data_IF_937797849308
#
_entry.id   IF_937797849308
#
_cell.length_a   1.000
_cell.length_b   1.000
_cell.length_c   1.000
_cell.angle_alpha   90.00
_cell.angle_beta   90.00
_cell.angle_gamma   90.00
#
_symmetry.space_group_name_H-M   'P 1'
#
loop_
_entity.id
_entity.type
_entity.pdbx_description
1 polymer ?
#
# COMPACT_ATOMS: atom_id res chain seq x y z
N UNK A 1 13.11 -9.49 -4.99
CA UNK A 1 12.20 -9.21 -4.44
C UNK A 1 11.81 -9.17 -3.40
N UNK A 2 11.67 -10.26 -2.78
CA UNK A 2 11.09 -10.42 -1.26
C UNK A 2 11.83 -9.49 -0.17
N UNK A 3 13.13 -9.11 -0.37
CA UNK A 3 13.65 -8.54 0.50
C UNK A 3 13.16 -6.68 0.27
N UNK A 4 12.98 -6.60 -0.73
CA UNK A 4 13.00 -5.21 -2.01
C UNK A 4 11.37 -4.54 -0.82
N UNK A 5 10.30 -6.05 -0.90
CA UNK A 5 9.13 -5.39 -0.04
C UNK A 5 9.09 -5.60 1.24
N UNK A 6 10.12 -6.36 1.86
CA UNK A 6 9.93 -6.28 3.14
C UNK A 6 10.39 -4.67 3.24
N UNK A 7 11.75 -4.46 3.16
CA UNK A 7 11.94 -3.02 3.61
C UNK A 7 11.20 -1.67 2.75
N UNK A 8 10.63 -1.56 1.88
CA UNK A 8 9.33 -0.83 1.98
C UNK A 8 8.29 -0.52 2.46
N UNK A 9 7.60 -1.84 3.07
CA UNK A 9 6.54 -2.24 3.85
C UNK A 9 6.76 -1.09 5.15
N UNK A 10 7.67 -0.59 5.86
CA UNK A 10 7.78 0.21 6.66
C UNK A 10 7.36 1.66 6.30
N UNK A 11 7.32 2.41 4.92
CA UNK A 11 7.95 3.28 4.54
C UNK A 11 6.49 4.41 4.79
N UNK A 12 5.64 3.65 4.46
CA UNK A 12 4.16 4.49 4.67
C UNK A 12 3.62 4.50 5.66
N UNK A 13 3.71 3.77 6.92
CA UNK A 13 3.37 4.53 8.26
C UNK A 13 3.91 5.39 8.42
N UNK A 14 5.42 5.01 8.66
CA UNK A 14 6.03 6.24 8.89
C UNK A 14 6.09 8.02 8.04
N UNK A 15 5.88 7.88 7.26
CA UNK A 15 4.90 8.68 6.16
C UNK A 15 4.32 9.48 6.41
N UNK A 16 3.04 8.72 6.84
CA UNK A 16 1.47 8.98 7.46
C UNK A 16 1.77 9.94 8.55
N UNK A 17 2.81 8.73 9.75
CA UNK A 17 2.85 9.37 11.05
C UNK A 17 3.62 10.91 11.18
N UNK A 18 4.51 11.09 9.98
CA UNK A 18 5.34 12.58 10.22
C UNK A 18 4.46 13.54 10.00
N UNK A 19 3.47 13.34 8.02
CA UNK A 19 2.38 14.15 7.82
C UNK A 19 1.37 14.50 8.74
N UNK A 20 1.21 13.44 9.55
CA UNK A 20 0.16 13.71 11.26
C UNK A 20 0.59 15.00 11.60
N UNK A 21 2.17 14.79 12.26
CA UNK A 21 2.78 16.17 12.99
C UNK A 21 2.44 17.40 12.11
N UNK A 22 2.35 17.59 11.04
CA UNK A 22 2.30 18.68 10.23
C UNK A 22 1.09 19.51 9.83
N UNK A 23 -0.14 18.86 9.55
CA UNK A 23 -1.13 18.66 8.46
C UNK A 23 -1.84 18.96 9.60
N UNK A 24 -2.95 19.99 10.36
CA UNK A 24 -3.81 19.65 10.79
C UNK A 24 -5.59 19.20 10.12
N UNK A 25 -6.62 18.79 10.79
CA UNK A 25 -7.91 18.03 10.36
C UNK A 25 -8.57 18.92 9.27
N UNK A 26 -8.29 20.11 9.00
CA UNK A 26 -9.25 20.66 7.96
C UNK A 26 -8.35 21.20 6.34
N UNK A 27 -7.33 20.37 6.15
CA UNK A 27 -6.70 20.22 5.07
C UNK A 27 -6.43 18.84 4.66
N UNK A 28 -6.28 17.95 4.98
CA UNK A 28 -5.42 16.52 5.34
C UNK A 28 -5.76 15.93 3.75
N UNK A 29 -6.72 16.17 3.06
CA UNK A 29 -7.69 15.61 2.04
C UNK A 29 -6.38 16.35 0.60
N UNK A 30 -6.63 18.17 0.85
CA UNK A 30 -5.75 18.25 -0.19
C UNK A 30 -4.17 18.03 -0.38
N UNK A 31 -4.10 18.23 0.79
CA UNK A 31 -2.24 18.13 0.90
C UNK A 31 -1.75 16.25 0.53
N UNK A 32 -2.88 15.44 1.10
CA UNK A 32 -2.38 14.13 0.61
C UNK A 32 -2.84 13.24 -0.69
N UNK A 33 -3.88 14.33 -1.33
CA UNK A 33 -3.86 14.20 -2.58
C UNK A 33 -3.35 14.68 -3.60
N UNK A 34 -2.06 15.39 -3.37
CA UNK A 34 -0.62 16.21 -3.63
C UNK A 34 0.23 15.49 -3.59
N UNK A 35 -0.06 15.10 -2.28
CA UNK A 35 1.40 14.33 -1.78
C UNK A 35 1.15 12.72 -2.25
N UNK A 36 0.23 12.29 -2.84
CA UNK A 36 -0.20 10.39 -3.47
C UNK A 36 0.64 11.08 -4.55
N UNK A 37 0.26 12.13 -5.51
CA UNK A 37 0.60 12.38 -6.66
C UNK A 37 2.21 11.59 -6.76
N UNK A 38 2.78 11.47 -6.01
CA UNK A 38 4.15 11.10 -5.75
C UNK A 38 4.34 9.62 -5.98
N UNK A 39 3.41 8.51 -6.31
CA UNK A 39 3.40 7.17 -6.74
C UNK A 39 3.25 6.81 -8.39
N UNK A 40 2.04 7.91 -8.54
CA UNK A 40 1.78 8.34 -10.50
C UNK A 40 3.38 8.51 -11.05
N UNK A 41 3.65 9.76 -10.34
CA UNK A 41 5.01 10.78 -10.90
C UNK A 41 6.19 9.19 -10.81
N UNK A 42 6.36 8.42 -9.72
CA UNK A 42 7.35 7.47 -9.61
C UNK A 42 7.39 6.75 -10.91
N UNK A 43 6.05 6.24 -10.80
CA UNK A 43 5.82 4.98 -12.21
C UNK A 43 5.86 6.12 -13.34
N UNK A 44 5.35 7.21 -13.64
CA UNK A 44 6.42 8.08 -15.01
C UNK A 44 7.38 7.91 -14.92
N UNK A 45 8.49 8.51 -13.98
CA UNK A 45 9.96 8.71 -14.01
C UNK A 45 10.79 7.05 -13.89
N UNK A 46 9.83 5.98 -13.63
CA UNK A 46 10.42 5.05 -13.66
C UNK A 46 10.05 4.13 -14.79
N UNK A 47 9.06 4.20 -15.90
CA UNK A 47 8.94 4.18 -17.35
C UNK A 47 10.44 5.21 -17.70
N UNK A 48 10.07 5.75 -17.83
CA UNK A 48 11.19 7.08 -18.40
C UNK A 48 12.57 6.60 -18.26
N UNK A 49 12.69 6.22 -16.94
CA UNK A 49 14.21 5.38 -16.99
C UNK A 49 14.53 4.23 -17.33
N UNK A 50 13.91 3.29 -17.13
CA UNK A 50 13.80 2.22 -17.45
C UNK A 50 14.24 2.52 -19.30
N UNK A 51 13.26 2.91 -19.92
CA UNK A 51 13.47 3.20 -21.49
C UNK A 51 14.67 4.03 -21.88
N UNK A 52 15.04 4.69 -21.02
CA UNK A 52 16.57 5.42 -21.04
C UNK A 52 17.93 4.70 -20.90
N UNK A 53 17.88 3.21 -19.90
CA UNK A 53 18.96 2.78 -19.42
C UNK A 53 18.90 1.19 -20.07
N UNK A 54 17.43 1.11 -20.91
CA UNK A 54 17.40 -0.03 -21.76
C UNK A 54 19.34 0.03 -23.16
N UNK A 55 19.27 1.32 -23.32
CA UNK A 55 20.79 1.84 -24.11
C UNK A 55 21.85 1.30 -23.43
N UNK A 56 22.02 1.39 -22.45
CA UNK A 56 23.20 1.14 -21.91
C UNK A 56 23.31 -0.57 -21.26
N UNK A 57 22.15 -1.53 -21.78
CA UNK A 57 22.15 -2.67 -20.96
C UNK A 57 21.08 -3.22 -19.89
N UNK A 58 20.18 -4.34 -19.75
CA UNK A 58 19.05 -4.20 -19.05
C UNK A 58 19.30 -4.18 -17.71
N UNK A 59 20.72 -4.71 -16.93
CA UNK A 59 21.17 -4.66 -15.72
C UNK A 59 21.20 -2.58 -15.40
N UNK A 60 21.06 -1.96 -16.08
CA UNK A 60 21.28 -0.66 -15.60
C UNK A 60 19.93 0.21 -15.24
N UNK A 61 18.99 -0.52 -15.72
CA UNK A 61 17.37 -0.27 -15.31
C UNK A 61 16.84 -0.82 -14.00
N UNK A 62 18.47 -1.70 -13.18
CA UNK A 62 17.93 -1.73 -11.91
C UNK A 62 19.04 -0.85 -11.09
N UNK A 63 20.37 -1.03 -11.26
CA UNK A 63 21.50 0.62 -10.90
C UNK A 63 21.31 1.44 -10.87
N UNK A 64 20.16 2.41 -11.55
CA UNK A 64 20.11 3.65 -11.79
C UNK A 64 18.97 4.09 -10.95
N UNK A 65 18.06 3.25 -10.38
CA UNK A 65 17.01 3.69 -9.74
C UNK A 65 17.49 3.31 -8.25
N UNK A 66 17.99 2.38 -8.09
CA UNK A 66 18.78 2.09 -6.92
C UNK A 66 19.62 3.24 -6.38
N UNK A 67 20.50 3.39 -6.88
CA UNK A 67 21.65 5.20 -6.92
C UNK A 67 20.68 6.08 -6.45
N UNK A 68 19.35 6.60 -7.27
CA UNK A 68 18.70 7.71 -7.36
C UNK A 68 17.87 7.46 -6.00
N UNK A 69 17.22 6.14 -5.65
CA UNK A 69 16.57 5.93 -4.29
C UNK A 69 17.54 5.81 -3.16
N UNK A 70 18.71 5.67 -3.01
CA UNK A 70 19.57 6.08 -2.07
C UNK A 70 20.25 6.87 -1.89
N UNK A 71 20.21 8.25 -2.69
CA UNK A 71 20.70 9.87 -2.52
C UNK A 71 19.39 10.12 -2.48
N UNK A 72 18.15 10.30 -2.69
CA UNK A 72 17.07 10.51 -2.24
C UNK A 72 16.79 10.34 -0.63
N UNK A 73 17.28 8.84 -0.12
CA UNK A 73 17.03 8.06 1.00
C UNK A 73 18.17 9.07 2.33
N UNK A 74 19.48 9.09 1.48
CA UNK A 74 20.13 10.05 2.01
C UNK A 74 20.04 11.96 2.27
N UNK A 75 19.09 12.18 0.86
CA UNK A 75 18.68 13.85 1.48
C UNK A 75 17.88 13.72 2.70
N UNK A 76 16.46 13.05 2.70
CA UNK A 76 15.61 12.61 3.90
C UNK A 76 16.35 12.19 5.16
N UNK A 77 17.15 11.64 5.11
CA UNK A 77 17.84 11.52 6.70
C UNK A 77 18.42 12.64 6.98
N UNK A 78 19.08 13.49 6.14
CA UNK A 78 20.08 14.99 6.54
C UNK A 78 19.53 15.41 6.86
N UNK A 79 17.53 16.26 6.10
CA UNK A 79 17.15 17.14 5.85
C UNK A 79 15.43 16.81 6.35
N UNK A 80 15.13 15.48 6.95
CA UNK A 80 13.90 15.70 7.83
C UNK A 80 13.87 16.09 8.44
N UNK A 81 12.71 16.92 8.94
CA UNK A 81 11.94 17.77 10.08
C UNK A 81 10.87 16.97 10.60
N UNK A 82 10.88 16.06 11.49
CA UNK A 82 9.77 15.09 11.99
C UNK A 82 8.79 15.73 12.40
N UNK A 83 8.91 16.62 13.24
CA UNK A 83 7.84 17.69 14.01
C UNK A 83 8.33 19.25 13.84
N UNK A 84 7.11 19.92 13.71
CA UNK A 84 7.17 21.28 13.74
C UNK A 84 8.25 22.13 14.76
N UNK A 85 7.97 21.58 16.03
CA UNK A 85 8.44 21.78 17.43
C UNK A 85 9.95 21.82 17.42
N UNK A 86 10.67 20.65 16.33
CA UNK A 86 11.96 20.00 16.19
C UNK A 86 12.60 21.61 15.38
N UNK A 87 12.14 22.79 14.66
CA UNK A 87 12.18 23.90 14.24
C UNK A 87 11.77 24.80 14.58
N UNK A 88 11.30 24.83 16.27
CA UNK A 88 10.96 26.14 16.72
C UNK A 88 9.02 26.88 16.63
N UNK A 89 8.21 25.53 14.91
CA UNK A 89 7.37 26.08 14.71
C UNK A 89 6.05 25.65 15.94
N UNK A 90 4.61 25.86 16.15
CA UNK A 90 3.77 25.06 17.03
C UNK A 90 2.85 24.54 15.72
N UNK A 91 3.10 23.21 16.27
CA UNK A 91 2.05 21.75 15.45
C UNK A 91 0.55 22.99 15.54
N UNK A 92 -0.33 22.15 14.51
CA UNK A 92 -1.55 22.27 14.45
C UNK A 92 -2.59 22.41 15.87
N UNK A 93 -3.15 23.44 16.05
CA UNK A 93 -4.13 23.28 17.26
C UNK A 93 -4.96 22.46 17.31
N UNK A 94 -4.82 21.58 18.32
CA UNK A 94 -5.39 20.09 18.44
C UNK A 94 -4.43 18.94 18.37
N UNK A 95 -3.67 19.15 18.55
CA UNK A 95 -2.38 18.20 18.61
C UNK A 95 -1.54 18.15 19.87
N UNK A 96 -2.13 18.88 20.81
CA UNK A 96 -2.35 19.01 22.43
C UNK A 96 -3.17 19.16 23.08
N UNK A 97 -3.12 17.17 22.82
CA UNK A 97 -3.55 15.99 23.88
C UNK A 97 -2.78 14.76 24.54
N UNK A 98 -1.00 15.15 23.68
CA UNK A 98 -0.38 13.88 24.62
C UNK A 98 0.75 14.58 25.07
N UNK A 99 0.78 15.05 26.22
CA UNK A 99 2.21 15.42 26.73
C UNK A 99 2.99 14.19 26.51
N UNK A 100 3.96 14.05 25.66
CA UNK A 100 4.75 13.00 25.42
C UNK A 100 6.10 13.55 24.95
N UNK A 101 7.02 13.74 25.91
CA UNK A 101 8.25 14.35 24.76
C UNK A 101 8.98 12.76 23.97
N UNK A 102 9.98 13.39 23.43
CA UNK A 102 10.14 11.77 22.31
C UNK A 102 10.99 10.90 22.73
N UNK A 103 9.79 9.81 22.55
CA UNK A 103 10.04 8.21 23.21
C UNK A 103 11.14 7.98 21.88
N UNK A 104 12.41 8.25 22.00
CA UNK A 104 13.24 7.53 22.38
C UNK A 104 14.53 7.18 23.12
N UNK A 105 14.06 7.97 24.39
CA UNK A 105 15.34 7.92 25.23
C UNK A 105 14.43 7.07 26.43
N UNK A 106 14.59 5.82 26.23
CA UNK A 106 14.31 4.79 27.23
C UNK A 106 14.83 3.88 26.99
N UNK A 107 16.43 3.26 26.78
CA UNK A 107 16.73 2.05 27.20
C UNK A 107 17.81 2.25 27.95
N UNK A 108 17.82 2.24 29.26
CA UNK A 108 18.68 1.86 30.14
C UNK A 108 19.18 2.66 31.08
N UNK A 109 19.07 3.02 32.44
CA UNK A 109 19.74 2.41 33.58
C UNK A 109 18.72 2.74 34.58
N UNK A 110 18.58 1.33 35.60
CA UNK A 110 18.37 1.57 36.79
C UNK A 110 19.64 1.85 37.50
N UNK A 111 19.47 2.65 39.03
CA UNK A 111 20.41 3.30 39.72
C UNK A 111 21.36 1.99 40.18
N UNK A 112 22.63 2.32 40.30
CA UNK A 112 23.28 1.46 41.18
C UNK A 112 24.45 2.52 41.83
N UNK A 113 24.95 3.00 42.75
CA UNK A 113 26.00 3.93 43.29
C UNK A 113 27.22 3.69 42.44
N UNK A 114 27.49 5.14 42.25
CA UNK A 114 28.51 6.06 42.92
C UNK A 114 30.12 4.97 42.11
N UNK A 115 30.44 6.12 41.38
CA UNK A 115 32.18 6.20 40.74
C UNK A 115 32.11 7.24 39.60
N UNK A 116 33.13 8.31 39.61
CA UNK A 116 33.67 9.22 38.28
C UNK A 116 33.97 8.49 37.76
N UNK A 117 33.79 8.72 36.40
CA UNK A 117 34.25 8.67 35.13
C UNK A 117 33.72 9.11 33.84
N UNK A 118 34.23 9.58 32.50
CA UNK A 118 34.30 9.93 31.69
C UNK A 118 32.96 9.44 30.63
N UNK A 119 32.32 9.81 30.04
CA UNK A 119 31.26 9.58 29.22
C UNK A 119 30.91 8.38 27.76
N UNK A 120 30.77 7.88 27.45
CA UNK A 120 30.82 6.89 26.46
C UNK A 120 30.07 7.48 25.39
N UNK A 121 30.42 8.92 24.74
CA UNK A 121 30.18 9.16 23.53
C UNK A 121 31.18 9.05 22.06
N UNK A 122 32.48 7.91 22.54
CA UNK A 122 33.49 8.25 21.43
C UNK A 122 33.69 6.95 20.94
N UNK A 123 33.34 5.82 21.64
CA UNK A 123 33.48 4.50 21.69
C UNK A 123 32.62 3.75 20.19
N UNK A 124 31.48 3.88 20.17
CA UNK A 124 30.55 3.59 19.11
C UNK A 124 31.09 4.51 18.05
N UNK A 125 31.82 5.51 17.65
CA UNK A 125 32.08 5.76 16.62
C UNK A 125 33.54 5.52 15.76
N UNK A 126 34.42 4.40 16.73
CA UNK A 126 35.14 3.78 16.42
C UNK A 126 35.34 2.35 15.60
N UNK A 127 34.16 1.77 16.20
CA UNK A 127 33.51 0.77 15.77
C UNK A 127 33.26 0.48 14.41
N UNK A 128 32.76 1.86 13.51
CA UNK A 128 32.34 1.65 12.04
C UNK A 128 33.44 2.74 11.19
N UNK A 129 34.44 2.91 11.49
CA UNK A 129 35.62 3.36 11.38
C UNK A 129 36.66 2.51 11.23
N UNK A 130 36.71 1.03 11.83
CA UNK A 130 37.51 -0.18 11.47
C UNK A 130 37.08 -1.44 10.81
N UNK A 131 36.91 -1.09 9.29
CA UNK A 131 36.16 -2.33 8.68
C UNK A 131 37.13 -1.97 7.09
N UNK A 132 37.99 -0.73 7.21
CA UNK A 132 38.48 -0.79 5.91
C UNK A 132 40.25 -0.99 5.88
N UNK A 133 40.81 -1.43 5.38
CA UNK A 133 42.14 -1.51 4.94
C UNK A 133 43.58 -1.94 6.06
N UNK A 134 44.20 -2.74 5.36
CA UNK A 134 45.73 -3.54 5.60
C UNK A 134 46.03 -4.40 5.56
N UNK A 135 46.81 -4.94 4.53
CA UNK A 135 47.40 -5.81 4.44
C UNK A 135 48.25 -5.70 2.78
N UNK A 136 49.49 -5.62 2.83
CA UNK A 136 50.29 -5.01 1.50
C UNK A 136 51.41 -6.16 1.37
N UNK A 137 51.58 -6.04 0.03
CA UNK A 137 53.54 -6.49 -0.34
C UNK A 137 54.27 -7.33 0.21
N UNK A 138 54.43 -8.23 -0.24
CA UNK A 138 55.52 -8.87 -0.15
C UNK A 138 56.05 -9.96 -1.74
N UNK A 139 57.12 -9.23 -2.53
CA UNK A 139 57.47 -9.16 -4.26
C UNK A 139 57.94 -10.83 -3.65
N UNK A 140 57.71 -11.86 -5.04
CA UNK A 140 58.00 -13.38 -4.70
C UNK A 140 57.75 -13.45 -6.22
N UNK A 141 59.39 -13.82 -7.57
CA UNK A 141 58.85 -14.13 -8.73
C UNK A 141 58.63 -15.43 -8.78
N UNK A 142 57.66 -15.69 -9.84
CA UNK A 142 56.96 -17.22 -10.16
C UNK A 142 56.44 -17.45 -11.32
N UNK A 143 56.93 -17.70 -12.95
CA UNK A 143 56.18 -17.53 -14.28
C UNK A 143 55.02 -18.87 -13.79
N UNK A 144 53.80 -18.61 -14.23
CA UNK A 144 53.20 -19.90 -14.56
C UNK A 144 52.06 -19.38 -14.86
N UNK A 145 51.08 -19.46 -16.37
CA UNK A 145 50.03 -19.28 -16.74
C UNK A 145 48.84 -19.96 -16.13
N UNK A 146 47.61 -19.24 -16.53
CA UNK A 146 46.17 -19.43 -16.42
C UNK A 146 45.16 -17.95 -16.79
N UNK A 147 44.93 -17.96 -17.84
CA UNK A 147 44.18 -17.25 -18.02
C UNK A 147 43.05 -17.46 -17.91
N UNK A 148 42.51 -16.65 -17.61
CA UNK A 148 40.45 -16.98 -17.10
C UNK A 148 39.72 -15.98 -18.06
N UNK A 149 39.57 -16.62 -19.07
CA UNK A 149 38.48 -15.88 -20.11
C UNK A 149 37.24 -15.74 -19.35
N UNK A 150 36.81 -14.68 -19.42
CA UNK A 150 35.14 -14.52 -19.30
C UNK A 150 34.47 -14.10 -20.82
N UNK A 151 34.34 -15.67 -21.31
CA UNK A 151 33.59 -15.52 -22.34
C UNK A 151 32.00 -15.14 -22.08
N UNK A 152 31.19 -13.95 -22.45
CA UNK A 152 29.62 -13.85 -22.34
C UNK A 152 29.09 -14.56 -23.73
N UNK A 153 28.40 -15.92 -23.70
CA UNK A 153 28.00 -16.49 -24.63
C UNK A 153 27.15 -15.91 -24.83
N UNK A 154 26.40 -15.37 -25.81
CA UNK A 154 25.27 -14.37 -26.22
C UNK A 154 24.93 -16.08 -26.79
N UNK A 155 23.76 -16.68 -26.78
CA UNK A 155 23.01 -17.36 -27.06
C UNK A 155 21.55 -16.55 -27.16
N UNK A 156 21.42 -16.49 -29.09
CA UNK A 156 20.06 -16.22 -29.60
C UNK A 156 19.57 -17.47 -30.08
N UNK A 157 18.21 -17.83 -29.55
CA UNK A 157 17.84 -18.77 -29.48
C UNK A 157 16.60 -19.04 -28.83
N UNK A 158 15.06 -18.28 -29.79
CA UNK A 158 14.12 -18.57 -29.22
C UNK A 158 13.75 -20.71 -28.88
N UNK A 159 13.42 -20.41 -27.98
CA UNK A 159 13.21 -22.05 -27.19
C UNK A 159 11.81 -22.19 -27.12
N UNK A 160 11.05 -22.62 -28.26
CA UNK A 160 9.91 -23.32 -28.34
C UNK A 160 9.49 -24.17 -27.07
N UNK A 161 8.13 -23.73 -26.03
CA UNK A 161 7.69 -24.62 -25.27
C UNK A 161 6.32 -25.78 -25.99
N UNK A 162 7.32 -26.65 -26.54
CA UNK A 162 5.70 -28.02 -27.18
C UNK A 162 5.10 -28.12 -25.67
N UNK A 163 4.19 -28.26 -26.03
CA UNK A 163 3.11 -29.68 -25.18
C UNK A 163 3.77 -31.00 -25.03
N UNK A 164 4.26 -30.98 -23.73
CA UNK A 164 4.28 -32.96 -23.22
C UNK A 164 5.44 -32.50 -22.24
N UNK A 165 5.11 -32.65 -20.91
CA UNK A 165 5.43 -32.96 -19.54
C UNK A 165 4.12 -32.57 -18.66
N UNK A 166 3.38 -33.20 -18.98
CA UNK A 166 2.24 -33.65 -16.99
C UNK A 166 1.57 -34.78 -17.18
N UNK A 167 2.38 -36.02 -17.11
CA UNK A 167 2.05 -37.41 -17.23
C UNK A 167 2.61 -38.10 -16.08
N UNK A 168 2.20 -38.77 -15.21
CA UNK A 168 2.84 -39.24 -13.59
C UNK A 168 3.95 -37.91 -12.53
N UNK A 169 2.63 -37.53 -11.48
CA UNK A 169 2.79 -38.62 -9.93
C UNK A 169 1.46 -38.39 -9.71
N UNK A 170 0.91 -39.76 -9.56
CA UNK A 170 -0.02 -40.27 -8.39
C UNK A 170 0.76 -40.71 -7.45
N UNK A 171 0.09 -41.13 -6.18
CA UNK A 171 -0.38 -41.88 -4.75
C UNK A 171 1.39 -41.37 -4.10
N UNK A 172 0.46 -40.64 -3.02
CA UNK A 172 0.70 -40.67 -1.67
C UNK A 172 -0.73 -40.18 -0.45
N UNK A 173 -1.36 -40.83 -0.28
CA UNK A 173 -2.60 -39.97 0.43
C UNK A 173 -2.50 -41.08 1.58
N UNK A 174 -2.20 -40.81 2.92
CA UNK A 174 -2.28 -41.81 4.06
C UNK A 174 -3.99 -41.87 4.22
N UNK A 175 -4.51 -43.03 4.36
CA UNK A 175 -5.90 -43.92 4.40
C UNK A 175 -7.21 -43.28 5.54
N UNK A 176 -8.04 -42.96 5.49
CA UNK A 176 -9.00 -43.20 6.99
C UNK A 176 -8.64 -43.04 8.21
N UNK A 177 -9.88 -42.19 8.79
CA UNK A 177 -10.40 -42.38 9.94
C UNK A 177 -11.71 -42.77 10.04
N UNK A 178 -11.96 -43.85 10.64
CA UNK A 178 -13.19 -44.69 10.72
C UNK A 178 -13.67 -43.87 11.85
N UNK A 179 -14.88 -43.36 11.38
CA UNK A 179 -16.40 -42.77 12.44
C UNK A 179 -16.93 -44.34 12.63
N UNK A 180 -17.06 -44.11 14.15
CA UNK A 180 -18.31 -45.10 14.87
C UNK A 180 -19.42 -44.67 14.37
N UNK A 181 -20.80 -45.68 13.87
CA UNK A 181 -22.41 -44.71 13.87
C UNK A 181 -23.15 -45.54 15.18
N UNK A 182 -22.73 -44.74 16.50
CA UNK A 182 -23.74 -44.99 17.02
C UNK A 182 -23.79 -43.72 18.36
N UNK A 183 -24.26 -42.31 17.87
CA UNK A 183 -24.62 -42.05 18.89
C UNK A 183 -25.41 -40.31 18.24
N UNK A 184 -26.37 -40.76 18.20
CA UNK A 184 -27.87 -39.99 18.25
C UNK A 184 -28.05 -38.61 19.00
N UNK A 185 -28.91 -37.70 18.38
CA UNK A 185 -28.92 -36.12 18.67
C UNK A 185 -29.43 -36.58 20.15
N UNK A 186 -28.99 -36.16 21.05
CA UNK A 186 -29.52 -35.14 22.54
C UNK A 186 -30.21 -34.03 22.50
N UNK A 187 -31.41 -34.20 22.75
CA UNK A 187 -32.24 -32.82 22.78
C UNK A 187 -31.82 -32.26 24.18
N UNK A 188 -31.84 -30.75 23.83
CA UNK A 188 -31.61 -29.85 25.08
C UNK A 188 -33.38 -29.24 25.52
N UNK A 189 -33.89 -28.93 26.60
CA UNK A 189 -35.60 -29.18 26.81
C UNK A 189 -35.89 -27.90 26.74
N UNK A 190 -37.16 -27.81 26.18
CA UNK A 190 -37.91 -26.39 26.14
C UNK A 190 -38.20 -26.19 27.58
N UNK A 191 -38.54 -25.23 28.49
CA UNK A 191 -39.75 -24.65 29.20
C UNK A 191 -40.02 -23.50 29.10
N UNK A 192 -41.42 -23.12 28.71
CA UNK A 192 -42.14 -21.83 28.50
C UNK A 192 -43.05 -21.27 30.05
N UNK A 193 -43.49 -20.05 30.17
CA UNK A 193 -43.10 -18.84 29.97
C UNK A 193 -43.96 -18.11 30.93
N UNK A 194 -43.49 -16.75 31.68
CA UNK A 194 -44.54 -15.56 31.87
C UNK A 194 -43.33 -14.35 32.41
N UNK A 195 -44.09 -13.24 31.32
CA UNK A 195 -44.06 -11.59 32.05
C UNK A 195 -43.06 -10.95 32.39
N UNK A 196 -43.62 -9.56 31.51
CA UNK A 196 -43.57 -8.06 31.77
C UNK A 196 -42.31 -7.29 32.49
N UNK A 197 -41.64 -6.70 31.90
CA UNK A 197 -41.39 -5.36 32.18
C UNK A 197 -40.71 -5.06 33.68
N UNK A 198 -39.10 -4.31 33.31
CA UNK A 198 -39.21 -3.07 33.33
C UNK A 198 -37.56 -2.43 33.76
N UNK A 199 -37.43 -1.75 33.33
CA UNK A 199 -36.39 -0.28 32.71
C UNK A 199 -35.91 -0.67 34.45
N UNK A 200 -34.15 -1.14 34.13
CA UNK A 200 -32.34 -0.73 34.87
C UNK A 200 -31.94 -0.52 34.71
N UNK A 201 -30.75 0.90 34.40
CA UNK A 201 -29.58 1.08 33.88
C UNK A 201 -28.29 0.01 34.32
N UNK A 202 -27.16 0.12 32.91
CA UNK A 202 -26.24 -0.54 32.54
C UNK A 202 -25.08 -0.10 33.60
N UNK A 203 -25.06 -1.24 34.56
CA UNK A 203 -24.23 -1.01 35.73
C UNK A 203 -22.82 -1.23 35.62
N UNK A 204 -21.74 -0.37 35.23
CA UNK A 204 -20.58 0.23 35.01
C UNK A 204 -19.54 -0.96 35.97
N UNK A 205 -19.11 -1.85 35.79
CA UNK A 205 -18.02 -2.61 36.76
C UNK A 205 -17.53 -1.94 37.40
N UNK A 206 -16.88 -1.50 39.11
CA UNK A 206 -16.11 -1.03 40.03
C UNK A 206 -14.86 -1.25 39.89
N UNK A 207 -13.57 0.11 39.27
CA UNK A 207 -12.02 -0.07 39.97
C UNK A 207 -12.20 -1.10 41.06
N UNK A 208 -11.33 -1.88 41.33
CA UNK A 208 -10.58 -2.44 42.15
C UNK A 208 -8.94 -2.28 41.71
N UNK A 209 -8.32 -1.60 42.30
CA UNK A 209 -7.47 -1.26 42.33
C UNK A 209 -5.73 -2.59 42.89
N UNK A 210 -4.42 -2.22 42.31
CA UNK A 210 -3.38 -2.58 43.05
C UNK A 210 -2.77 -2.92 41.75
N UNK A 211 -1.67 -2.50 41.65
CA UNK A 211 -0.21 -2.81 40.75
C UNK A 211 0.36 -1.74 39.64
N UNK A 212 1.61 -1.13 40.75
CA UNK A 212 2.44 -0.30 39.97
C UNK A 212 3.22 -1.07 38.77
N UNK A 213 3.05 -0.05 37.65
CA UNK A 213 3.92 -0.54 36.47
C UNK A 213 3.68 0.48 35.32
N UNK A 214 4.48 1.24 34.98
CA UNK A 214 4.15 2.12 33.89
C UNK A 214 4.09 2.02 32.21
N UNK A 215 3.23 1.31 32.05
CA UNK A 215 2.16 1.06 31.11
C UNK A 215 1.66 2.17 30.80
N UNK A 216 2.51 2.51 28.92
CA UNK A 216 1.17 3.26 27.69
C UNK A 216 0.28 2.40 27.85
N UNK A 217 -0.91 3.06 26.87
CA UNK A 217 -1.93 2.20 26.71
C UNK A 217 -1.37 0.91 25.95
N UNK A 218 -1.86 -0.49 26.10
CA UNK A 218 -1.89 -1.63 25.54
C UNK A 218 -1.86 -1.39 24.14
N UNK A 219 -1.25 -1.87 23.09
CA UNK A 219 -1.37 -1.56 21.52
C UNK A 219 -2.53 -2.12 21.48
N UNK A 220 -2.87 -2.15 20.24
CA UNK A 220 -4.25 -2.55 19.43
C UNK A 220 -3.99 -3.52 18.89
N UNK A 221 -4.67 -4.78 19.17
CA UNK A 221 -4.74 -5.81 18.98
C UNK A 221 -5.55 -5.77 16.81
N UNK A 222 -4.68 -6.26 15.89
CA UNK A 222 -5.80 -6.56 14.93
C UNK A 222 -6.93 -7.00 14.73
N UNK A 223 -7.80 -7.74 15.94
CA UNK A 223 -8.73 -8.14 15.35
C UNK A 223 -9.94 -6.72 15.97
N UNK A 224 -9.47 -6.38 17.02
CA UNK A 224 -9.91 -4.71 18.12
C UNK A 224 -10.23 -3.60 17.04
N UNK A 225 -8.85 -3.50 16.29
CA UNK A 225 -8.44 -2.62 15.23
C UNK A 225 -9.84 -2.70 13.91
N UNK A 226 -9.78 -4.18 13.14
CA UNK A 226 -10.61 -4.76 12.17
C UNK A 226 -11.85 -4.34 12.54
N UNK A 227 -12.72 -4.63 14.03
CA UNK A 227 -13.77 -4.40 13.96
C UNK A 227 -14.22 -2.25 14.04
N UNK A 228 -13.21 -1.83 13.86
CA UNK A 228 -13.66 -0.21 14.27
C UNK A 228 -14.53 -0.36 13.01
N UNK A 229 -16.10 0.88 13.19
CA UNK A 229 -16.63 0.91 12.03
C UNK A 229 -15.92 1.46 10.84
N UNK A 230 -16.26 0.82 9.83
CA UNK A 230 -15.28 1.38 8.51
C UNK A 230 -14.03 1.03 8.28
N UNK A 231 -13.34 0.40 9.14
CA UNK A 231 -11.82 -0.33 8.70
C UNK A 231 -11.86 -1.19 7.64
N UNK A 232 -12.88 -2.30 7.89
CA UNK A 232 -13.07 -3.54 7.04
C UNK A 232 -13.41 -2.95 5.79
N UNK A 233 -14.66 -2.36 5.88
CA UNK A 233 -14.83 -1.69 4.36
C UNK A 233 -14.20 -1.04 3.33
N UNK A 234 -13.21 -0.14 4.05
CA UNK A 234 -12.71 0.54 3.19
C UNK A 234 -11.39 -0.52 2.98
N UNK A 235 -10.91 -1.14 3.48
CA UNK A 235 -9.82 -1.59 3.58
C UNK A 235 -9.56 -2.72 2.30
N UNK A 236 -11.10 -3.23 2.22
CA UNK A 236 -11.80 -4.28 1.00
C UNK A 236 -12.07 -3.57 0.34
N UNK A 237 -12.24 -2.25 0.05
CA UNK A 237 -12.18 -1.46 -0.74
C UNK A 237 -11.35 -0.95 -1.67
N UNK A 238 -10.29 -0.34 -0.81
CA UNK A 238 -8.67 -0.53 -1.28
C UNK A 238 -8.11 -1.54 -1.91
N UNK A 239 -8.17 -2.85 -1.53
CA UNK A 239 -7.81 -3.81 -2.10
C UNK A 239 -8.37 -3.70 -3.49
N UNK A 240 -9.62 -3.62 -3.99
CA UNK A 240 -10.26 -3.65 -5.20
C UNK A 240 -9.93 -2.23 -5.85
N UNK A 241 -9.50 -1.08 -5.32
CA UNK A 241 -9.22 -0.15 -5.81
C UNK A 241 -7.66 -0.16 -6.17
N UNK A 242 -7.32 -0.64 -5.34
CA UNK A 242 -5.47 -1.04 -5.79
C UNK A 242 -5.04 -1.88 -7.05
N UNK A 243 -6.71 -3.22 -6.90
CA UNK A 243 -6.22 -3.93 -7.92
C UNK A 243 -6.62 -3.64 -9.87
N UNK A 244 -7.51 -2.70 -9.39
CA UNK A 244 -7.74 -2.39 -10.71
C UNK A 244 -6.45 -1.22 -11.25
N UNK A 245 -6.42 -0.68 -10.65
CA UNK A 245 -4.89 0.45 -10.77
C UNK A 245 -3.58 -0.01 -10.91
N UNK A 246 -3.31 -1.35 -10.52
CA UNK A 246 -2.06 -2.19 -10.32
C UNK A 246 -2.16 -3.02 -11.68
N UNK A 247 -3.87 -3.32 -11.94
CA UNK A 247 -3.69 -3.77 -13.44
C UNK A 247 -3.28 -3.23 -14.50
N UNK A 248 -4.21 -2.08 -14.37
CA UNK A 248 -4.26 -0.93 -15.71
C UNK A 248 -2.54 -0.55 -15.44
N UNK A 249 -2.03 0.06 -14.38
CA UNK A 249 0.05 0.16 -14.36
C UNK A 249 0.89 -0.61 -15.45
N UNK A 250 0.29 -1.96 -14.91
CA UNK A 250 1.59 -3.29 -15.37
C UNK A 250 0.67 -3.90 -16.94
N UNK A 251 -0.15 -3.66 -17.30
CA UNK A 251 -1.39 -4.50 -18.47
C UNK A 251 -1.44 -3.40 -19.60
N UNK A 252 -1.59 -2.03 -18.93
CA UNK A 252 -2.26 -1.38 -19.91
C UNK A 252 -1.09 -0.78 -21.15
N UNK A 253 0.14 -0.92 -21.12
CA UNK A 253 1.58 -1.04 -22.45
C UNK A 253 0.61 -2.09 -23.60
N UNK A 254 0.87 -3.31 -22.79
CA UNK A 254 1.00 -4.80 -23.19
C UNK A 254 -0.62 -4.84 -24.08
N UNK A 255 -1.65 -4.28 -23.58
CA UNK A 255 -3.03 -4.33 -23.80
C UNK A 255 -2.92 -3.43 -25.39
N UNK A 256 -2.17 -1.71 -24.69
CA UNK A 256 -2.33 -1.55 -26.02
C UNK A 256 -1.39 -1.55 -27.35
N UNK A 257 -0.43 -2.23 -26.98
CA UNK A 257 0.24 -2.83 -28.06
C UNK A 257 -0.31 -3.92 -28.74
N UNK A 258 -1.03 -4.81 -28.05
CA UNK A 258 -1.85 -5.76 -29.01
C UNK A 258 -3.37 -5.67 -29.21
N UNK A 259 -3.79 -4.60 -29.09
CA UNK A 259 -5.46 -4.03 -29.46
C UNK A 259 -4.93 -3.02 -30.57
N UNK A 260 -5.52 -3.32 -31.72
CA UNK A 260 -5.49 -1.80 -32.98
C UNK A 260 -6.17 -0.73 -32.63
N UNK A 261 -5.49 0.15 -32.19
CA UNK A 261 -5.98 1.80 -32.15
C UNK A 261 -6.32 2.46 -33.37
N UNK A 262 -7.07 3.00 -33.92
CA UNK A 262 -6.99 3.80 -34.93
C UNK A 262 -6.77 2.29 -36.28
N UNK A 263 -7.12 1.35 -36.18
CA UNK A 263 -6.67 0.27 -36.77
C UNK A 263 -4.95 -0.12 -37.57
N UNK A 264 -4.61 0.53 -36.03
CA UNK A 264 -2.75 0.65 -36.00
C UNK A 264 -2.26 -0.03 -34.45
N UNK A 265 -1.60 -1.61 -35.34
CA UNK A 265 -1.02 -1.68 -34.15
C UNK A 265 0.36 -0.65 -33.42
N UNK A 266 0.20 0.01 -32.08
CA UNK A 266 1.22 0.35 -31.24
C UNK A 266 2.70 -0.72 -31.56
N UNK A 267 3.52 0.30 -31.30
CA UNK A 267 5.26 -0.59 -30.95
C UNK A 267 4.86 -0.56 -30.03
N UNK A 268 5.82 -1.31 -28.68
CA UNK A 268 5.69 -1.51 -27.14
C UNK A 268 5.98 -0.45 -26.84
N UNK A 269 7.26 0.51 -27.15
CA UNK A 269 7.47 1.93 -27.17
C UNK A 269 6.59 3.07 -27.02
N UNK A 270 6.14 3.15 -27.87
CA UNK A 270 4.82 4.00 -28.07
C UNK A 270 3.60 3.71 -27.53
N UNK A 271 3.31 2.52 -26.99
CA UNK A 271 2.17 2.03 -25.93
C UNK A 271 2.87 2.00 -24.49
N UNK A 272 3.99 2.28 -23.95
CA UNK A 272 4.78 2.30 -22.95
C UNK A 272 4.12 3.72 -22.31
N UNK A 273 4.97 4.63 -23.39
CA UNK A 273 4.69 6.07 -23.72
C UNK A 273 3.63 6.69 -23.37
N UNK A 274 2.34 6.15 -24.10
CA UNK A 274 1.45 6.35 -24.11
C UNK A 274 0.21 6.14 -22.62
N UNK A 275 1.07 4.89 -22.14
CA UNK A 275 0.04 4.46 -21.23
C UNK A 275 0.77 5.62 -19.75
N UNK A 276 1.44 6.19 -19.99
CA UNK A 276 1.91 7.35 -18.85
C UNK A 276 0.60 8.19 -18.41
N UNK A 277 -0.25 8.75 -19.87
CA UNK A 277 -1.44 9.37 -19.63
C UNK A 277 -2.67 8.88 -18.40
N UNK A 278 -2.44 6.91 -18.08
CA UNK A 278 -3.09 7.03 -17.14
C UNK A 278 -2.83 7.30 -15.50
N UNK A 279 -1.45 7.70 -15.65
CA UNK A 279 -0.81 8.04 -13.96
C UNK A 279 -1.40 9.66 -14.19
N UNK A 280 -0.97 10.57 -15.46
CA UNK A 280 -1.48 11.70 -15.39
C UNK A 280 -2.54 12.13 -14.75
N UNK A 281 -3.80 11.35 -15.46
CA UNK A 281 -4.59 11.22 -15.14
C UNK A 281 -5.15 11.20 -13.75
N UNK A 282 -4.34 10.45 -13.44
CA UNK A 282 -4.25 9.75 -11.56
C UNK A 282 -3.83 10.57 -10.86
N UNK A 283 -2.68 11.38 -11.20
CA UNK A 283 -2.40 12.94 -9.96
C UNK A 283 -3.22 13.49 -10.29
N UNK A 284 -4.19 13.89 -11.53
CA UNK A 284 -5.59 14.94 -11.31
C UNK A 284 -6.52 14.20 -10.68
N UNK A 285 -6.46 13.46 -10.71
CA UNK A 285 -7.54 12.56 -10.01
C UNK A 285 -7.69 12.52 -8.07
N UNK A 286 -6.36 11.89 -8.15
CA UNK A 286 -6.18 12.04 -6.11
C UNK A 286 -5.88 13.12 -6.15
N UNK A 287 -5.65 14.15 -6.67
CA UNK A 287 -6.08 15.64 -6.35
C UNK A 287 -7.10 16.40 -6.40
N UNK A 288 -7.92 16.21 -6.97
CA UNK A 288 -9.35 16.08 -6.98
C UNK A 288 -10.20 15.57 -6.11
N UNK A 289 -10.01 14.26 -5.58
CA UNK A 289 -10.55 13.61 -4.43
C UNK A 289 -9.72 13.97 -3.53
N UNK A 290 -8.71 14.42 -3.58
CA UNK A 290 -8.77 14.91 -1.87
C UNK A 290 -8.96 16.68 -1.95
N UNK A 291 -9.33 16.96 -2.52
CA UNK A 291 -9.80 18.46 -2.73
C UNK A 291 -11.16 18.66 -2.35
N UNK A 292 -12.27 17.96 -3.23
CA UNK A 292 -13.62 17.25 -3.06
C UNK A 292 -13.92 16.78 -1.47
N UNK A 293 -13.12 16.24 -0.98
CA UNK A 293 -13.21 15.18 0.56
C UNK A 293 -13.54 16.54 1.30
N UNK A 294 -12.04 17.68 1.31
CA UNK A 294 -11.78 18.60 2.76
C UNK A 294 -12.99 19.58 2.29
N UNK A 295 -13.42 19.74 1.04
CA UNK A 295 -14.65 20.65 0.49
C UNK A 295 -16.10 19.88 1.23
N UNK A 296 -16.27 19.38 1.19
CA UNK A 296 -17.36 18.47 1.30
C UNK A 296 -18.01 17.68 2.83
N UNK A 297 -16.27 17.62 3.41
CA UNK A 297 -15.96 16.91 4.54
C UNK A 297 -16.54 15.58 4.75
N UNK A 298 -16.35 14.57 3.59
CA UNK A 298 -17.39 13.48 3.16
C UNK A 298 -16.36 12.78 2.32
N UNK A 299 -15.78 12.54 3.02
CA UNK A 299 -14.78 11.36 2.15
C UNK A 299 -14.67 10.14 1.50
N UNK A 300 -15.57 9.19 2.27
CA UNK A 300 -16.69 8.37 1.97
C UNK A 300 -17.50 8.75 0.88
N UNK A 301 -18.34 9.16 1.01
CA UNK A 301 -18.69 9.96 0.11
C UNK A 301 -18.18 10.33 -1.57
N UNK A 302 -17.30 10.68 -1.31
CA UNK A 302 -16.37 11.55 -2.63
C UNK A 302 -15.57 9.96 -3.19
N UNK A 303 -15.12 9.41 -1.82
CA UNK A 303 -14.27 7.55 -2.84
C UNK A 303 -15.83 6.95 -3.26
N UNK A 304 -16.73 6.93 -3.13
CA UNK A 304 -17.88 6.12 -3.71
C UNK A 304 -18.51 6.44 -4.87
N UNK A 305 -18.28 7.55 -5.10
CA UNK A 305 -18.35 8.73 -6.17
C UNK A 305 -17.83 8.38 -7.18
N UNK A 306 -15.81 8.59 -7.11
CA UNK A 306 -15.53 8.80 -8.11
C UNK A 306 -15.21 6.83 -8.30
N UNK A 307 -15.70 6.09 -7.56
CA UNK A 307 -15.45 4.76 -7.74
C UNK A 307 -16.68 4.12 -8.66
N UNK A 308 -17.86 4.69 -8.40
CA UNK A 308 -19.00 4.13 -9.19
C UNK A 308 -18.76 4.75 -10.63
N UNK A 309 -17.77 6.49 -10.62
CA UNK A 309 -17.59 6.94 -11.69
C UNK A 309 -16.09 6.11 -12.50
N UNK A 310 -15.69 4.93 -12.03
CA UNK A 310 -14.51 4.71 -12.77
C UNK A 310 -15.27 3.23 -13.36
N UNK A 311 -16.30 2.96 -12.56
CA UNK A 311 -17.40 1.89 -13.47
C UNK A 311 -17.31 2.24 -15.11
N UNK A 312 -18.54 3.28 -15.61
CA UNK A 312 -18.33 3.78 -16.61
C UNK A 312 -17.28 4.03 -17.25
N UNK A 313 -16.10 5.07 -16.87
CA UNK A 313 -14.82 5.53 -17.73
C UNK A 313 -14.47 4.23 -17.83
N UNK A 314 -13.89 3.10 -17.30
CA UNK A 314 -13.35 1.78 -17.96
C UNK A 314 -14.02 1.01 -18.53
N UNK A 315 -15.91 1.25 -18.74
CA UNK A 315 -16.15 0.57 -20.28
C UNK A 315 -16.33 1.52 -21.01
N UNK A 316 -16.41 2.78 -21.37
CA UNK A 316 -16.23 3.59 -22.37
C UNK A 316 -14.68 3.74 -22.45
N UNK A 317 -13.58 3.37 -22.06
CA UNK A 317 -12.14 3.41 -22.37
C UNK A 317 -12.49 2.09 -23.42
N UNK A 318 -12.94 0.62 -23.22
CA UNK A 318 -13.00 -0.79 -23.38
C UNK A 318 -13.65 -0.62 -24.80
N UNK A 319 -15.02 0.58 -25.15
CA UNK A 319 -15.69 0.30 -26.22
C UNK A 319 -15.52 1.32 -26.97
N UNK A 320 -15.12 2.03 -26.87
CA UNK A 320 -14.43 3.34 -27.65
C UNK A 320 -12.76 3.74 -27.13
N UNK A 321 -12.24 3.21 -26.85
CA UNK A 321 -11.10 3.51 -26.98
C UNK A 321 -10.11 3.00 -27.78
N UNK A 322 -10.47 1.79 -28.82
CA UNK A 322 -10.11 1.67 -29.96
C UNK A 322 -10.33 2.68 -31.57
N UNK A 323 -11.52 3.69 -31.75
CA UNK A 323 -11.70 4.13 -32.22
C UNK A 323 -10.45 5.03 -32.98
N UNK A 324 -10.26 6.44 -32.02
CA UNK A 324 -9.09 7.20 -32.81
C UNK A 324 -7.81 7.53 -31.75
N UNK A 325 -6.79 7.57 -32.00
CA UNK A 325 -5.72 7.41 -30.74
C UNK A 325 -5.99 8.88 -30.09
N UNK A 326 -6.78 10.00 -30.26
CA UNK A 326 -7.23 11.52 -29.39
C UNK A 326 -8.43 10.81 -28.34
N UNK A 327 -9.10 9.90 -29.07
CA UNK A 327 -10.40 9.61 -27.64
C UNK A 327 -9.51 8.29 -26.90
N UNK A 328 -8.66 7.25 -27.19
CA UNK A 328 -8.07 6.67 -26.43
C UNK A 328 -7.31 7.50 -25.05
N UNK A 329 -6.73 8.84 -26.10
CA UNK A 329 -5.84 9.51 -24.78
C UNK A 329 -6.49 9.90 -23.52
N UNK A 330 -8.03 10.35 -24.52
CA UNK A 330 -8.84 11.45 -23.48
C UNK A 330 -9.90 10.16 -22.48
N UNK A 331 -9.51 9.38 -22.75
CA UNK A 331 -10.43 7.74 -22.32
C UNK A 331 -9.43 7.22 -20.83
N UNK A 332 -8.29 7.17 -21.29
CA UNK A 332 -7.29 6.27 -20.45
C UNK A 332 -7.07 7.66 -19.54
N UNK A 333 -6.88 8.54 -19.84
CA UNK A 333 -6.82 9.95 -18.84
C UNK A 333 -7.69 10.03 -17.71
N UNK A 334 -9.17 9.87 -18.49
CA UNK A 334 -10.21 9.66 -17.22
C UNK A 334 -10.48 8.52 -16.88
N UNK A 335 -10.28 7.07 -16.92
CA UNK A 335 -9.93 6.05 -16.65
C UNK A 335 -8.81 6.20 -14.84
N UNK A 336 -7.75 7.13 -15.56
CA UNK A 336 -6.62 7.22 -14.60
C UNK A 336 -7.18 8.08 -13.40
N UNK A 337 -7.96 8.92 -13.90
CA UNK A 337 -8.31 9.97 -12.80
C UNK A 337 -9.95 9.47 -11.95
N UNK A 338 -10.75 8.53 -12.28
CA UNK A 338 -11.42 8.07 -11.45
C UNK A 338 -10.65 6.95 -10.90
N UNK A 339 -10.27 5.40 -11.40
CA UNK A 339 -9.68 4.76 -10.49
C UNK A 339 -8.08 4.95 -9.49
N UNK A 340 -7.38 6.41 -9.81
CA UNK A 340 -6.34 6.79 -8.78
C UNK A 340 -6.98 7.46 -7.88
N UNK A 341 -8.10 8.06 -8.05
CA UNK A 341 -9.21 9.07 -6.94
C UNK A 341 -9.04 8.36 -5.53
N UNK A 342 -10.43 7.23 -5.77
CA UNK A 342 -10.84 6.74 -4.16
C UNK A 342 -9.30 5.87 -3.83
N UNK A 343 -8.70 5.19 -4.37
CA UNK A 343 -6.93 4.70 -4.19
C UNK A 343 -6.66 5.67 -3.42
N UNK A 344 -5.78 6.77 -4.12
CA UNK A 344 -5.04 8.02 -3.43
C UNK A 344 -6.05 8.36 -2.12
N UNK A 345 -7.74 8.73 -2.16
CA UNK A 345 -8.12 9.19 -0.88
C UNK A 345 -8.51 8.34 -0.05
N UNK A 346 -8.75 6.92 0.03
CA UNK A 346 -8.62 6.01 1.09
C UNK A 346 -7.27 5.77 1.13
N UNK A 347 -6.35 5.51 0.65
CA UNK A 347 -4.99 5.28 1.37
C UNK A 347 -4.59 6.18 2.09
N UNK A 348 -5.16 7.59 2.20
CA UNK A 348 -4.32 8.57 2.97
C UNK A 348 -5.72 9.50 3.92
N UNK A 349 -6.34 9.93 2.99
CA UNK A 349 -7.51 10.98 4.27
C UNK A 349 -8.10 10.33 4.62
N UNK A 350 -8.83 9.05 4.25
CA UNK A 350 -9.65 8.20 5.24
C UNK A 350 -8.69 7.67 6.05
N UNK A 351 -7.67 6.34 5.56
CA UNK A 351 -6.58 6.14 6.65
C UNK A 351 -6.59 7.07 7.70
N UNK A 352 -5.98 8.02 7.43
CA UNK A 352 -5.66 9.02 8.46
C UNK A 352 -7.19 9.35 9.79
N UNK A 353 -7.75 9.68 9.11
CA UNK A 353 -9.14 9.66 9.68
C UNK A 353 -9.86 8.76 10.84
N UNK A 354 -9.88 7.44 9.90
CA UNK A 354 -10.30 6.38 10.49
C UNK A 354 -9.47 6.31 12.02
N UNK A 355 -7.71 6.00 11.72
CA UNK A 355 -6.76 6.06 12.47
C UNK A 355 -6.96 6.98 14.10
N UNK A 356 -8.06 8.47 13.72
CA UNK A 356 -8.33 9.00 14.48
C UNK A 356 -9.49 9.40 15.24
N UNK A 357 -10.27 8.07 15.21
CA UNK A 357 -11.51 7.44 15.51
C UNK A 357 -11.74 8.31 16.94
N UNK A 358 -12.71 8.18 17.70
CA UNK A 358 -12.95 8.52 18.96
C UNK A 358 -12.26 7.19 19.87
N UNK A 359 -13.02 6.31 19.26
CA UNK A 359 -12.45 5.17 19.90
C UNK A 359 -11.02 4.63 19.97
N UNK A 360 -10.12 5.39 19.38
CA UNK A 360 -8.50 5.08 19.48
C UNK A 360 -8.16 6.29 20.29
N UNK A 361 -9.07 6.83 21.53
CA UNK A 361 -8.58 8.13 22.47
C UNK A 361 -7.01 8.53 22.07
N UNK A 362 -6.75 8.97 20.53
CA UNK A 362 -5.63 9.83 20.14
C UNK A 362 -4.57 8.79 20.30
N UNK A 363 -4.56 7.72 20.36
CA UNK A 363 -2.94 6.49 20.42
C UNK A 363 -2.89 6.55 18.86
N UNK A 364 -1.05 7.43 18.98
CA UNK A 364 -0.63 7.10 18.02
C UNK A 364 -0.28 5.91 16.87
N UNK A 365 0.07 4.46 18.40
CA UNK A 365 -0.19 3.46 17.46
C UNK A 365 -1.02 2.61 17.27
N UNK A 366 -2.52 3.54 17.96
CA UNK A 366 -3.41 3.02 17.25
C UNK A 366 -3.53 2.88 15.60
N UNK A 367 -3.60 4.30 15.14
CA UNK A 367 -3.43 5.36 14.09
C UNK A 367 -2.95 4.11 13.12
N UNK A 368 -1.32 4.47 13.48
CA UNK A 368 -0.43 3.21 12.82
C UNK A 368 -0.80 1.67 12.67
N UNK A 369 -1.55 1.22 13.49
CA UNK A 369 -2.02 -0.37 13.04
C UNK A 369 -3.79 -0.12 12.38
N UNK A 370 -4.30 1.03 12.13
CA UNK A 370 -5.19 0.80 11.22
C UNK A 370 -4.58 1.04 10.34
N UNK A 371 -4.14 2.31 9.87
CA UNK A 371 -3.40 2.25 8.48
C UNK A 371 -2.63 1.01 8.02
N UNK A 372 -1.75 0.58 8.67
CA UNK A 372 -1.13 -1.18 8.38
C UNK A 372 -2.17 -1.73 7.72
N UNK A 373 -3.39 -2.04 8.56
CA UNK A 373 -4.36 -2.70 8.08
C UNK A 373 -5.03 -2.72 6.94
N UNK A 374 -5.15 -1.30 6.72
CA UNK A 374 -5.86 -0.57 5.26
C UNK A 374 -5.14 -1.18 4.31
N UNK A 375 -3.63 -0.67 4.42
CA UNK A 375 -2.72 -0.12 2.94
C UNK A 375 -2.36 -2.12 2.74
N UNK A 376 -2.21 -2.33 3.95
CA UNK A 376 -1.53 -3.77 3.49
C UNK A 376 -2.63 -4.71 2.95
N UNK A 377 -4.10 -4.53 3.21
CA UNK A 377 -5.29 -5.13 2.23
C UNK A 377 -4.65 -4.59 0.91
N UNK A 378 -4.70 -3.50 0.71
CA UNK A 378 -4.69 -2.88 -0.64
C UNK A 378 -3.41 -3.21 -1.41
N UNK A 379 -2.18 -3.72 -0.73
CA UNK A 379 -1.01 -4.12 -1.22
C UNK A 379 -1.13 -5.52 -1.72
N UNK A 380 -2.10 -6.55 -0.90
CA UNK A 380 -2.73 -7.40 -1.37
C UNK A 380 -3.39 -7.82 -3.31
N UNK A 381 -4.05 -6.57 -3.39
CA UNK A 381 -5.08 -6.26 -4.34
C UNK A 381 -4.01 -6.03 -5.39
N UNK A 382 -3.12 -5.08 -5.16
CA UNK A 382 -2.11 -4.71 -5.76
C UNK A 382 -0.59 -5.60 -6.55
N UNK A 383 -1.05 -6.88 -5.79
CA UNK A 383 -0.28 -8.23 -6.09
C UNK A 383 -1.13 -8.86 -6.81
N UNK A 384 -2.12 -9.42 -6.72
CA UNK A 384 -3.50 -10.46 -7.55
C UNK A 384 -3.88 -9.89 -8.41
N UNK A 385 -3.92 -8.32 -8.84
CA UNK A 385 -4.68 -7.69 -9.79
C UNK A 385 -4.17 -8.05 -10.94
N UNK A 386 -2.45 -7.95 -11.15
CA UNK A 386 -1.41 -7.98 -12.20
C UNK A 386 -1.60 -9.57 -12.39
N UNK A 387 -1.28 -10.01 -11.11
CA UNK A 387 -1.14 -11.65 -11.41
C UNK A 387 -2.23 -12.32 -12.32
N UNK A 388 -3.60 -12.56 -11.39
CA UNK A 388 -4.97 -12.97 -12.15
C UNK A 388 -4.60 -12.30 -13.51
N UNK A 389 -4.44 -11.27 -13.97
CA UNK A 389 -4.68 -10.72 -15.42
C UNK A 389 -3.87 -11.48 -15.88
N UNK A 390 -2.74 -11.47 -15.88
CA UNK A 390 -1.73 -12.84 -16.83
C UNK A 390 -2.61 -14.11 -17.16
N UNK A 391 -3.39 -14.31 -15.89
CA UNK A 391 -3.69 -16.01 -15.89
C UNK A 391 -5.33 -15.70 -17.31
N UNK A 392 -6.14 -14.61 -16.87
CA UNK A 392 -7.26 -14.21 -17.14
C UNK A 392 -7.31 -14.38 -18.33
N UNK A 393 -6.31 -13.12 -18.85
CA UNK A 393 -5.87 -12.81 -20.42
C UNK A 393 -5.32 -13.94 -21.50
N UNK A 394 -4.82 -14.93 -20.59
CA UNK A 394 -4.59 -16.02 -21.49
C UNK A 394 -5.56 -17.08 -21.87
N UNK A 395 -6.50 -17.19 -21.10
CA UNK A 395 -7.96 -17.86 -20.93
C UNK A 395 -8.66 -17.47 -21.18
N UNK A 396 -9.08 -15.80 -21.40
CA UNK A 396 -9.84 -15.44 -21.87
C UNK A 396 -10.27 -14.09 -22.51
N UNK A 397 -8.55 -13.78 -23.11
CA UNK A 397 -8.25 -12.46 -23.66
C UNK A 397 -8.19 -11.32 -22.56
N UNK A 398 -8.73 -9.97 -23.51
CA UNK A 398 -8.57 -8.66 -22.23
C UNK A 398 -10.12 -8.57 -22.28
N UNK A 399 -11.11 -8.86 -22.96
CA UNK A 399 -12.50 -8.84 -22.57
C UNK A 399 -12.69 -9.60 -21.34
N UNK A 400 -12.22 -11.00 -20.81
CA UNK A 400 -12.24 -11.53 -19.51
C UNK A 400 -11.77 -10.77 -18.71
N UNK A 401 -10.38 -9.77 -18.64
CA UNK A 401 -9.79 -9.11 -17.78
C UNK A 401 -10.79 -8.00 -17.37
N UNK A 402 -11.24 -7.03 -18.33
CA UNK A 402 -12.31 -5.71 -18.37
C UNK A 402 -13.16 -6.29 -17.31
N UNK A 403 -13.90 -7.54 -17.33
CA UNK A 403 -15.04 -7.95 -17.23
C UNK A 403 -14.44 -8.14 -14.92
N UNK A 404 -13.39 -8.52 -14.90
CA UNK A 404 -12.48 -8.66 -13.49
C UNK A 404 -12.62 -7.20 -12.99
N UNK A 405 -12.58 -6.43 -13.59
CA UNK A 405 -12.25 -5.04 -13.50
C UNK A 405 -13.46 -4.05 -13.18
N UNK A 406 -14.64 -4.61 -13.85
CA UNK A 406 -15.94 -4.01 -13.36
C UNK A 406 -16.54 -4.82 -12.29
N UNK A 407 -16.06 -6.04 -12.20
CA UNK A 407 -16.51 -6.73 -11.13
C UNK A 407 -15.76 -5.84 -9.88
N UNK A 408 -14.55 -5.74 -9.54
CA UNK A 408 -13.59 -5.13 -8.74
C UNK A 408 -14.23 -3.97 -8.33
N UNK A 409 -14.70 -2.97 -9.46
CA UNK A 409 -15.35 -1.80 -9.04
C UNK A 409 -16.77 -1.76 -8.70
N UNK A 410 -17.61 -2.86 -9.05
CA UNK A 410 -18.53 -2.80 -8.57
C UNK A 410 -18.42 -3.42 -7.04
N UNK A 411 -17.30 -4.27 -6.49
CA UNK A 411 -17.49 -4.35 -5.23
C UNK A 411 -17.04 -3.64 -4.30
N UNK A 412 -16.13 -3.11 -4.74
CA UNK A 412 -15.36 -1.55 -4.34
C UNK A 412 -16.61 -0.60 -3.96
N UNK A 413 -17.56 -0.33 -4.85
CA UNK A 413 -18.46 0.86 -4.54
C UNK A 413 -19.60 0.08 -3.40
N UNK A 414 -20.06 -0.92 -3.54
CA UNK A 414 -20.68 -1.79 -2.72
C UNK A 414 -20.21 -1.40 -1.39
N UNK A 415 -18.97 -1.74 -0.97
CA UNK A 415 -18.59 -1.76 0.50
C UNK A 415 -18.34 -0.23 0.62
N UNK A 416 -18.42 0.35 -0.17
CA UNK A 416 -17.84 2.06 -0.17
C UNK A 416 -19.76 2.55 0.24
N UNK A 417 -20.45 1.84 -0.39
CA UNK A 417 -22.04 2.52 -0.48
C UNK A 417 -22.85 2.46 0.86
N UNK A 418 -22.21 1.90 1.69
CA UNK A 418 -22.82 2.46 3.43
C UNK A 418 -22.41 3.45 3.87
N UNK A 419 -21.02 3.50 4.29
CA UNK A 419 -20.09 4.67 4.73
C UNK A 419 -20.75 6.39 3.99
N UNK A 420 -20.67 5.88 2.38
CA UNK A 420 -20.78 6.96 1.66
C UNK A 420 -21.76 7.71 2.33
N UNK A 421 -23.12 6.73 1.61
CA UNK A 421 -24.54 7.22 2.40
C UNK A 421 -24.94 7.95 3.42
N UNK A 422 -24.42 7.08 4.86
CA UNK A 422 -24.20 7.75 6.33
C UNK A 422 -23.56 9.09 6.53
N UNK A 423 -22.53 9.16 5.29
CA UNK A 423 -21.48 10.43 5.22
C UNK A 423 -22.84 11.73 4.80
N UNK A 424 -23.17 11.06 3.68
CA UNK A 424 -23.71 12.08 2.51
C UNK A 424 -25.18 12.24 3.43
N UNK A 425 -25.58 11.58 3.46
CA UNK A 425 -27.28 11.47 4.54
C UNK A 425 -26.95 12.34 6.08
N UNK A 426 -25.92 12.23 6.65
CA UNK A 426 -25.60 13.18 8.06
C UNK A 426 -25.02 14.32 8.13
N UNK A 427 -24.44 15.15 6.82
CA UNK A 427 -24.36 16.47 6.68
C UNK A 427 -25.14 17.37 6.46
N UNK A 428 -26.40 17.12 6.78
CA UNK A 428 -27.98 17.88 6.85
C UNK A 428 -28.60 17.93 8.14
N UNK A 429 -27.82 18.16 9.36
CA UNK A 429 -28.73 18.52 10.57
C UNK A 429 -27.34 19.60 11.49
#
# INVERSE_FOLDING_TARGET
MALAGAAQSIGWPCVISVIANWVGRGQRGLVMGVWAANTSLGNIAGAVAASACLRLGWGWSFVAPGVALSGAGLVVFLLLVAAPEDVGLAGPAGAAGGGGGPAYAAVGTADDGGARGAGPGRAAARAAAAGGGGGGGGAGTGTGDGALHFEVEGNGGWEDWGDDDFDAVEDDYPDTVSLNPRDGPRALPLSTPARTASTAAARRPRSGGGGNGGGGPAPLSFWAAWAIPGVASFALALFFSKLIAYTFLYWLPFYMSSTPIQGRLLSPKEAGDLSTLFDVGGIAGGVAAGYLSDRTGASACVAAAFTGASLPALYAYRALGRGGLGVNMALMAAAGFFVNGPYALITTAVSADLGTHESLGGDAKALATVTAIIDGLGSIGAALGPALTGYIAQAAGFDGVFLMLYLSALAAGALLARPGLKEGCGSGD
#
